data_IF_757501420726
#
_entry.id   IF_757501420726
#
_cell.length_a   1.000
_cell.length_b   1.000
_cell.length_c   1.000
_cell.angle_alpha   90.00
_cell.angle_beta   90.00
_cell.angle_gamma   90.00
#
_symmetry.space_group_name_H-M   'P 1'
#
loop_
_entity.id
_entity.type
_entity.pdbx_description
1 polymer ?
#
# COMPACT_ATOMS: atom_id res chain seq x y z
N UNK A 1 -14.09 -24.18 17.79
CA UNK A 1 -13.51 -22.83 17.04
C UNK A 1 -12.59 -23.94 15.51
N UNK A 2 -12.01 -23.48 14.56
CA UNK A 2 -11.24 -24.34 13.62
C UNK A 2 -10.16 -24.38 14.33
N UNK A 3 -9.15 -25.40 14.16
CA UNK A 3 -7.63 -25.74 14.74
C UNK A 3 -6.58 -24.93 14.14
N UNK A 4 -6.10 -24.13 14.77
CA UNK A 4 -4.82 -23.22 14.28
C UNK A 4 -4.01 -24.29 13.18
N UNK A 5 -4.28 -23.76 11.68
CA UNK A 5 -3.35 -23.89 10.71
C UNK A 5 -2.11 -22.77 10.67
N UNK A 6 -1.07 -24.11 10.47
CA UNK A 6 0.15 -23.13 9.97
C UNK A 6 0.46 -22.87 8.76
N UNK A 7 0.49 -21.56 7.98
CA UNK A 7 0.99 -21.19 6.66
C UNK A 7 2.39 -20.58 6.17
N UNK A 8 2.41 -20.57 5.45
CA UNK A 8 4.15 -20.27 4.93
C UNK A 8 3.65 -19.39 3.42
N UNK A 9 4.60 -18.50 3.34
CA UNK A 9 4.62 -17.99 2.36
C UNK A 9 3.58 -16.31 1.87
N UNK A 10 3.06 -16.42 3.01
CA UNK A 10 1.78 -15.50 2.66
C UNK A 10 2.31 -14.25 2.64
N UNK A 11 2.23 -13.12 1.51
CA UNK A 11 2.66 -11.77 0.75
C UNK A 11 1.69 -11.10 0.87
N UNK A 12 1.91 -9.84 0.99
CA UNK A 12 1.37 -8.62 1.28
C UNK A 12 0.96 -8.30 -0.41
N UNK A 13 1.60 -8.73 -1.60
CA UNK A 13 1.23 -8.55 -3.08
C UNK A 13 -0.25 -9.57 -3.30
N UNK A 14 -0.43 -10.74 -2.58
CA UNK A 14 -1.56 -12.05 -2.79
C UNK A 14 -1.69 -11.99 -0.89
N UNK A 15 -3.09 -11.83 -0.75
CA UNK A 15 -3.24 -11.58 0.67
C UNK A 15 -4.14 -12.69 0.46
N UNK A 16 -4.25 -14.39 -0.07
CA UNK A 16 -4.72 -14.97 0.13
C UNK A 16 -4.33 -15.80 0.84
N UNK A 17 -5.15 -16.82 2.17
CA UNK A 17 -4.81 -17.29 3.08
C UNK A 17 -5.66 -18.83 2.45
N UNK A 18 -4.01 -19.54 2.72
CA UNK A 18 -4.07 -21.01 2.09
C UNK A 18 -5.38 -21.91 2.43
N UNK A 19 -6.33 -22.21 2.13
CA UNK A 19 -7.57 -23.06 2.70
C UNK A 19 -8.29 -22.70 3.24
N UNK A 20 -8.41 -20.99 3.20
CA UNK A 20 -8.94 -19.62 3.66
C UNK A 20 -10.04 -18.96 2.38
N UNK A 21 -9.05 -18.11 2.22
CA UNK A 21 -9.80 -16.80 0.92
C UNK A 21 -8.63 -15.62 0.86
N UNK A 22 -9.08 -14.89 -0.19
CA UNK A 22 -8.82 -13.79 0.10
C UNK A 22 -9.27 -12.68 1.03
N UNK A 23 -8.12 -12.61 1.86
CA UNK A 23 -8.43 -11.81 3.38
C UNK A 23 -7.70 -10.59 3.64
N UNK A 24 -7.29 -9.27 3.01
CA UNK A 24 -7.14 -8.24 3.32
C UNK A 24 -6.32 -7.43 4.43
N UNK A 25 -7.35 -7.31 5.14
CA UNK A 25 -7.98 -7.07 6.49
C UNK A 25 -6.50 -8.19 7.51
N UNK A 26 -6.58 -9.22 7.38
CA UNK A 26 -6.54 -10.32 7.96
C UNK A 26 -4.56 -10.18 7.91
N UNK A 27 -4.25 -10.30 6.81
CA UNK A 27 -3.02 -9.94 6.01
C UNK A 27 -2.18 -9.19 6.21
N UNK A 28 -3.07 -7.72 6.22
CA UNK A 28 -2.26 -6.78 6.41
C UNK A 28 -1.79 -6.31 8.18
N UNK A 29 -3.02 -6.89 8.79
CA UNK A 29 -2.78 -7.01 10.13
C UNK A 29 -1.69 -7.65 10.45
N UNK A 30 -1.14 -8.89 10.06
CA UNK A 30 -0.15 -9.73 10.53
C UNK A 30 0.78 -9.15 10.19
N UNK A 31 1.31 -8.16 9.12
CA UNK A 31 2.58 -7.40 8.69
C UNK A 31 3.03 -6.12 10.02
N UNK A 32 1.79 -6.05 10.91
CA UNK A 32 2.10 -5.10 12.09
C UNK A 32 2.30 -5.93 13.28
N UNK A 33 2.17 -6.98 13.33
CA UNK A 33 2.23 -7.85 14.98
C UNK A 33 4.26 -8.28 15.00
N UNK A 34 3.94 -8.54 16.30
CA UNK A 34 4.85 -8.90 17.01
C UNK A 34 5.07 -10.17 16.29
N UNK A 35 6.52 -10.91 16.21
CA UNK A 35 6.24 -12.33 16.17
C UNK A 35 5.86 -12.78 17.64
N UNK A 36 6.00 -14.40 17.80
CA UNK A 36 5.58 -15.07 18.71
C UNK A 36 4.47 -14.29 19.76
N UNK A 37 3.32 -13.55 18.98
CA UNK A 37 2.30 -12.93 19.98
C UNK A 37 1.07 -13.46 19.39
N UNK A 38 -0.20 -13.78 19.92
CA UNK A 38 -1.82 -13.75 19.65
C UNK A 38 -1.94 -12.15 18.90
N UNK A 39 -2.42 -12.12 17.73
CA UNK A 39 -3.71 -10.89 17.60
C UNK A 39 -4.46 -10.49 18.94
N UNK A 40 -5.19 -9.76 18.18
CA UNK A 40 -6.32 -9.23 18.85
C UNK A 40 -7.40 -10.09 17.73
N UNK A 41 -8.47 -10.51 18.13
CA UNK A 41 -9.45 -10.70 17.01
C UNK A 41 -9.77 -9.71 15.93
N UNK A 42 -9.67 -10.39 15.02
CA UNK A 42 -9.32 -9.62 13.33
C UNK A 42 -10.66 -9.29 12.69
N UNK A 43 -11.77 -8.63 12.20
CA UNK A 43 -12.55 -8.86 11.07
C UNK A 43 -12.03 -9.06 10.03
N UNK A 44 -12.19 -9.74 9.52
CA UNK A 44 -11.85 -10.19 7.91
C UNK A 44 -12.85 -10.42 7.38
N UNK A 45 -13.02 -10.54 5.88
CA UNK A 45 -14.08 -10.89 5.19
C UNK A 45 -15.36 -11.89 5.30
N UNK A 46 -14.27 -12.84 5.66
CA UNK A 46 -15.09 -14.35 5.60
C UNK A 46 -15.45 -14.82 7.01
N UNK A 47 -15.00 -13.88 7.77
CA UNK A 47 -14.75 -14.51 9.50
C UNK A 47 -14.47 -13.38 9.94
N UNK A 48 -13.92 -13.72 11.37
CA UNK A 48 -13.27 -12.97 12.46
C UNK A 48 -11.87 -14.16 12.58
N UNK A 49 -10.77 -13.38 12.69
CA UNK A 49 -9.17 -14.65 12.89
C UNK A 49 -8.81 -14.09 14.31
N UNK A 50 -8.20 -14.98 14.59
CA UNK A 50 -6.95 -14.81 15.36
C UNK A 50 -5.55 -15.49 14.71
N UNK A 51 -4.59 -14.83 14.84
CA UNK A 51 -3.39 -15.22 13.95
C UNK A 51 -2.29 -14.98 15.18
N UNK A 52 -1.45 -16.16 14.86
CA UNK A 52 0.11 -15.58 15.59
C UNK A 52 1.34 -15.62 14.27
N UNK A 53 2.17 -14.74 14.40
CA UNK A 53 3.43 -14.52 13.45
C UNK A 53 4.36 -15.24 14.23
N UNK A 54 4.60 -16.44 13.28
CA UNK A 54 5.77 -16.94 13.86
C UNK A 54 7.37 -16.55 13.20
N UNK A 55 7.12 -15.67 12.05
CA UNK A 55 8.73 -15.19 12.29
C UNK A 55 8.20 -14.18 10.26
N UNK A 56 9.14 -13.45 9.87
CA UNK A 56 9.13 -12.91 9.08
C UNK A 56 10.55 -13.26 8.30
N UNK A 57 10.42 -13.61 7.02
CA UNK A 57 11.44 -13.67 6.05
C UNK A 57 11.71 -12.64 5.56
N UNK A 58 12.91 -11.72 5.78
CA UNK A 58 12.95 -10.67 4.83
C UNK A 58 13.77 -11.02 3.64
N UNK A 59 13.56 -10.09 2.50
CA UNK A 59 13.80 -10.58 1.32
C UNK A 59 15.20 -10.05 1.10
N UNK A 60 15.96 -10.70 -0.19
CA UNK A 60 17.15 -10.27 -0.45
C UNK A 60 17.65 -8.63 -0.28
N UNK A 61 18.33 -8.08 0.01
CA UNK A 61 18.82 -6.65 -0.07
C UNK A 61 18.59 -6.36 -1.55
N UNK A 62 18.00 -5.41 -2.22
CA UNK A 62 18.04 -4.73 -3.76
C UNK A 62 19.31 -4.61 -3.55
N UNK A 63 20.20 -4.93 -4.96
CA UNK A 63 21.83 -4.21 -4.80
C UNK A 63 22.11 -2.96 -5.71
N UNK A 64 20.54 -2.92 -6.23
CA UNK A 64 21.03 -2.08 -7.28
C UNK A 64 19.43 -0.95 -7.20
N UNK A 65 19.02 0.01 -6.06
CA UNK A 65 18.22 0.58 -6.10
C UNK A 65 18.29 2.02 -7.11
N UNK A 66 19.18 2.24 -7.95
CA UNK A 66 18.95 3.45 -8.78
C UNK A 66 17.98 3.30 -9.62
N UNK A 67 17.53 2.20 -10.24
CA UNK A 67 16.17 2.45 -10.98
C UNK A 67 15.09 2.80 -10.93
N UNK A 68 14.56 1.73 -9.56
CA UNK A 68 13.62 2.30 -8.91
C UNK A 68 13.52 3.81 -8.47
N UNK A 69 14.37 4.28 -8.44
CA UNK A 69 15.21 6.21 -7.92
C UNK A 69 14.47 7.24 -9.03
N UNK A 70 15.18 6.73 -10.33
CA UNK A 70 15.02 7.09 -11.22
C UNK A 70 13.49 6.98 -11.73
N UNK A 71 13.16 6.03 -11.38
CA UNK A 71 11.32 5.87 -12.01
C UNK A 71 10.47 6.79 -11.20
N UNK A 72 10.85 6.62 -9.86
CA UNK A 72 10.04 7.44 -9.22
C UNK A 72 10.51 8.49 -8.89
N UNK A 73 11.70 9.35 -9.23
CA UNK A 73 11.86 10.69 -9.86
C UNK A 73 11.48 11.12 -10.57
N UNK A 74 11.22 10.78 -12.14
CA UNK A 74 10.33 10.52 -13.53
C UNK A 74 9.10 11.24 -13.03
N UNK A 75 8.27 9.92 -12.08
CA UNK A 75 6.80 10.02 -11.61
C UNK A 75 6.63 11.48 -10.78
N UNK A 76 6.95 11.68 -9.94
CA UNK A 76 7.47 13.04 -9.76
C UNK A 76 7.51 14.47 -10.16
N UNK A 77 8.37 14.10 -11.12
CA UNK A 77 8.87 15.12 -12.27
C UNK A 77 7.25 15.94 -12.89
N UNK A 78 6.86 14.67 -13.47
CA UNK A 78 5.51 14.46 -14.10
C UNK A 78 4.47 15.12 -13.28
N UNK A 79 4.18 14.53 -12.38
CA UNK A 79 3.19 15.25 -11.32
C UNK A 79 3.58 16.94 -10.89
N UNK A 80 4.70 16.99 -10.81
CA UNK A 80 5.22 18.34 -10.40
C UNK A 80 5.00 19.67 -11.40
N UNK A 81 4.50 19.13 -12.85
CA UNK A 81 4.65 20.22 -13.70
C UNK A 81 3.56 21.06 -13.73
N UNK A 82 2.19 19.92 -13.53
CA UNK A 82 0.66 20.48 -13.73
C UNK A 82 0.37 21.41 -11.77
N UNK A 83 1.16 21.48 -10.82
CA UNK A 83 1.25 22.09 -9.47
C UNK A 83 2.02 23.44 -10.08
N UNK A 84 3.02 23.63 -10.39
CA UNK A 84 4.09 24.44 -11.27
C UNK A 84 2.68 25.28 -11.71
N UNK A 85 2.51 24.98 -12.78
CA UNK A 85 1.72 25.20 -14.01
C UNK A 85 0.46 26.60 -13.62
N UNK A 86 -0.04 25.46 -12.23
CA UNK A 86 -1.17 25.96 -11.27
C UNK A 86 -0.52 27.32 -10.61
N UNK A 87 0.27 27.21 -10.05
CA UNK A 87 1.46 27.92 -8.86
C UNK A 87 1.79 29.18 -9.61
N UNK A 88 1.80 29.06 -11.20
CA UNK A 88 1.90 30.09 -12.04
C UNK A 88 1.08 30.89 -12.59
N UNK A 89 0.15 30.12 -12.97
CA UNK A 89 -1.01 30.95 -13.34
C UNK A 89 -2.02 31.72 -11.86
N UNK A 90 -1.86 31.22 -10.45
CA UNK A 90 -2.17 31.50 -9.16
C UNK A 90 -1.38 33.08 -9.26
N UNK A 91 0.07 33.13 -9.35
CA UNK A 91 0.49 34.01 -9.12
C UNK A 91 0.38 35.11 -10.24
N UNK A 92 0.09 35.04 -11.44
CA UNK A 92 0.14 35.61 -12.76
C UNK A 92 -1.41 36.66 -12.74
N UNK A 93 -1.38 37.66 -12.60
CA UNK A 93 -2.11 38.97 -13.06
C UNK A 93 -2.98 38.43 -14.23
N UNK A 94 -3.53 38.00 -14.46
CA UNK A 94 -4.62 37.54 -15.54
C UNK A 94 -5.73 38.03 -15.61
N UNK A 95 -5.88 39.21 -17.13
CA UNK A 95 -7.15 39.65 -17.61
C UNK A 95 -8.18 38.78 -18.58
N UNK A 96 -8.85 38.23 -18.31
CA UNK A 96 -9.80 37.91 -19.40
C UNK A 96 -10.74 38.60 -19.89
N UNK A 97 -10.26 38.83 -20.72
CA UNK A 97 -11.44 39.83 -22.02
C UNK A 97 -12.17 38.75 -23.10
N UNK A 98 -12.72 37.85 -22.24
CA UNK A 98 -13.74 37.29 -23.32
C UNK A 98 -14.82 37.37 -23.00
N UNK A 99 -15.59 37.44 -24.21
CA UNK A 99 -17.12 38.22 -23.88
C UNK A 99 -17.94 36.97 -23.32
N UNK A 100 -18.35 36.79 -22.59
CA UNK A 100 -19.70 35.74 -21.93
C UNK A 100 -20.52 35.68 -22.35
N UNK A 101 -20.06 34.80 -23.26
CA UNK A 101 -21.91 34.29 -24.37
C UNK A 101 -22.72 33.47 -23.03
N UNK A 102 -23.86 34.30 -22.90
CA UNK A 102 -25.30 33.35 -22.15
C UNK A 102 -25.18 31.90 -22.45
#
# INVERSE_FOLDING_TARGET
>A
GKAAIHVENVVFANPVIPGVALENKVVGTVFGLQPNKPSKAIEGNTGVYVVQVNGFTNPAAISDINGQKKQMLAAKAQRAWGSIFRALQDKAQIIDNRVKTF
#
